data_IF_257487802647
#
_entry.id   IF_257487802647
#
_cell.length_a   1.000
_cell.length_b   1.000
_cell.length_c   1.000
_cell.angle_alpha   90.00
_cell.angle_beta   90.00
_cell.angle_gamma   90.00
#
_symmetry.space_group_name_H-M   'P 1'
#
loop_
_entity.id
_entity.type
_entity.pdbx_description
1 polymer ?
#
# COMPACT_ATOMS: atom_id res chain seq x y z
N UNK A 1 4.07 6.44 -10.29
CA UNK A 1 3.25 5.08 -9.87
C UNK A 1 2.51 5.30 -10.92
N UNK A 2 1.64 5.83 -11.37
CA UNK A 2 0.29 5.37 -12.09
C UNK A 2 0.55 5.96 -13.29
N UNK A 3 1.66 5.75 -14.66
CA UNK A 3 1.83 5.69 -15.65
C UNK A 3 3.32 4.96 -16.16
N UNK A 4 4.07 5.02 -15.27
CA UNK A 4 5.64 4.51 -16.23
C UNK A 4 5.71 3.22 -16.02
N UNK A 5 5.54 2.83 -14.86
CA UNK A 5 5.43 1.38 -14.40
C UNK A 5 4.62 0.49 -15.17
N UNK A 6 3.96 0.66 -16.08
CA UNK A 6 2.72 -0.11 -17.01
C UNK A 6 2.54 0.27 -18.46
N UNK A 7 4.09 0.62 -19.05
CA UNK A 7 5.00 0.30 -20.43
C UNK A 7 6.50 0.84 -20.25
N UNK A 8 6.80 0.42 -21.27
CA UNK A 8 8.16 0.39 -21.88
C UNK A 8 8.78 2.17 -21.92
N UNK A 9 8.47 2.48 -20.27
CA UNK A 9 9.36 4.01 -20.18
C UNK A 9 10.89 3.93 -19.99
N UNK A 10 11.51 4.77 -20.47
CA UNK A 10 13.35 5.15 -20.24
C UNK A 10 13.47 4.88 -19.29
N UNK A 11 13.12 5.32 -18.00
CA UNK A 11 13.63 5.30 -16.61
C UNK A 11 12.97 4.07 -15.80
N UNK A 12 12.17 3.12 -16.55
CA UNK A 12 12.29 2.39 -15.48
C UNK A 12 13.23 1.19 -15.52
N UNK A 13 13.67 0.45 -14.22
CA UNK A 13 14.71 -0.39 -14.22
C UNK A 13 14.06 -1.99 -13.15
N UNK A 14 14.52 -2.61 -13.40
CA UNK A 14 14.19 -3.82 -12.48
C UNK A 14 15.20 -4.92 -13.19
N UNK A 15 15.14 -5.97 -12.12
CA UNK A 15 15.99 -7.12 -12.34
C UNK A 15 15.71 -7.83 -14.03
N UNK A 16 16.88 -7.00 -14.68
CA UNK A 16 16.93 -7.74 -16.00
C UNK A 16 18.51 -8.68 -16.29
N UNK A 17 18.21 -9.83 -17.04
CA UNK A 17 16.61 -10.40 -17.04
C UNK A 17 16.24 -11.32 -16.72
N UNK A 18 16.34 -11.79 -15.17
CA UNK A 18 15.43 -12.00 -14.49
C UNK A 18 14.38 -12.04 -14.27
N UNK A 19 14.07 -11.03 -14.74
CA UNK A 19 12.49 -10.52 -14.73
C UNK A 19 11.63 -9.85 -15.79
N UNK A 20 12.26 -9.94 -16.51
CA UNK A 20 12.03 -9.39 -17.88
C UNK A 20 10.40 -10.16 -17.94
N UNK A 21 10.30 -11.44 -18.29
CA UNK A 21 8.97 -11.70 -18.13
C UNK A 21 7.89 -11.70 -17.65
N UNK A 22 7.90 -11.40 -16.31
CA UNK A 22 6.91 -10.49 -15.14
C UNK A 22 6.70 -9.07 -15.51
N UNK A 23 7.54 -8.20 -16.19
CA UNK A 23 7.77 -7.08 -16.47
C UNK A 23 6.48 -7.01 -17.88
N UNK A 24 7.15 -8.14 -18.57
CA UNK A 24 6.36 -8.17 -20.06
C UNK A 24 4.78 -8.25 -19.65
N UNK A 25 4.44 -9.26 -18.58
CA UNK A 25 3.52 -9.40 -18.11
C UNK A 25 2.22 -8.21 -17.83
N UNK A 26 3.16 -7.55 -16.80
CA UNK A 26 2.66 -6.39 -16.36
C UNK A 26 1.80 -5.44 -17.19
N UNK A 27 2.99 -5.09 -18.25
CA UNK A 27 2.62 -4.13 -19.50
C UNK A 27 1.55 -4.88 -20.34
N UNK A 28 1.28 -5.89 -20.40
CA UNK A 28 0.05 -6.53 -21.41
C UNK A 28 -1.09 -6.71 -20.29
N UNK A 29 -1.10 -6.30 -19.47
CA UNK A 29 -2.01 -6.73 -18.66
C UNK A 29 -3.59 -5.66 -18.18
N UNK A 30 -3.91 -5.45 -19.53
CA UNK A 30 -5.35 -4.40 -19.54
C UNK A 30 -6.07 -4.38 -18.26
N UNK A 31 -6.19 -5.56 -17.94
CA UNK A 31 -7.26 -4.90 -16.29
C UNK A 31 -6.33 -3.95 -15.26
N UNK A 32 -5.04 -3.92 -15.26
CA UNK A 32 -4.17 -3.20 -14.22
C UNK A 32 -3.86 -2.25 -14.83
N UNK A 33 -4.23 -2.26 -15.83
CA UNK A 33 -3.64 -0.49 -16.13
C UNK A 33 -4.70 0.34 -16.64
N UNK A 34 -6.16 -0.23 -16.94
CA UNK A 34 -7.50 0.37 -16.61
C UNK A 34 -7.46 0.94 -15.29
N UNK A 35 -7.04 -0.15 -14.19
CA UNK A 35 -7.15 0.23 -12.32
C UNK A 35 -6.15 1.23 -12.43
N UNK A 36 -5.00 1.24 -12.87
CA UNK A 36 -3.98 2.88 -12.65
C UNK A 36 -4.63 4.17 -13.36
N UNK A 37 -5.20 3.27 -14.92
CA UNK A 37 -5.66 4.83 -15.03
C UNK A 37 -7.21 5.37 -14.47
N UNK A 38 -7.65 4.45 -13.51
CA UNK A 38 -8.74 5.18 -13.17
C UNK A 38 -8.02 5.68 -11.67
N UNK A 39 -7.23 5.38 -10.99
CA UNK A 39 -6.59 5.64 -9.16
C UNK A 39 -5.90 6.89 -10.03
N UNK A 40 -5.30 6.91 -11.25
CA UNK A 40 -4.50 7.84 -11.72
C UNK A 40 -5.66 9.34 -11.90
N UNK A 41 -6.81 9.21 -11.94
CA UNK A 41 -7.77 10.39 -12.32
C UNK A 41 -7.91 10.71 -10.39
N UNK A 42 -8.56 9.80 -9.63
CA UNK A 42 -8.86 9.94 -8.34
C UNK A 42 -7.61 10.86 -7.37
N UNK A 43 -6.04 10.41 -8.27
CA UNK A 43 -5.54 11.03 -7.51
C UNK A 43 -5.12 12.43 -7.74
N UNK A 44 -5.13 12.71 -9.05
CA UNK A 44 -6.21 13.81 -9.57
C UNK A 44 -6.84 15.22 -9.37
N UNK A 45 -7.70 14.15 -8.74
CA UNK A 45 -9.04 15.19 -8.45
C UNK A 45 -9.48 14.76 -6.93
N UNK A 46 -9.38 14.67 -5.85
CA UNK A 46 -10.15 13.59 -4.38
C UNK A 46 -9.02 14.61 -3.88
N UNK A 47 -8.70 16.03 -3.47
CA UNK A 47 -8.25 16.03 -2.32
C UNK A 47 -8.63 16.00 -0.74
N UNK A 48 -8.90 15.37 -0.56
CA UNK A 48 -9.72 14.49 1.34
C UNK A 48 -8.76 14.66 2.23
N UNK A 49 -7.54 15.21 2.11
CA UNK A 49 -6.50 15.28 3.49
C UNK A 49 -5.61 15.90 2.86
N UNK A 50 -4.82 16.64 3.75
CA UNK A 50 -3.20 16.92 3.79
C UNK A 50 -2.65 15.56 3.70
N UNK A 51 -1.49 14.99 2.93
CA UNK A 51 -1.00 13.72 2.52
C UNK A 51 0.47 14.26 2.84
N UNK A 52 1.13 13.37 3.54
CA UNK A 52 2.66 13.62 3.68
C UNK A 52 3.16 13.05 2.09
N UNK A 53 2.97 12.34 1.47
CA UNK A 53 3.23 12.43 -0.70
C UNK A 53 3.74 11.39 -0.93
N UNK A 54 4.75 10.94 0.17
CA UNK A 54 5.70 9.89 0.14
C UNK A 54 6.26 8.78 1.24
N UNK A 55 4.79 8.19 1.77
CA UNK A 55 4.94 7.76 3.31
C UNK A 55 5.50 6.43 2.73
N UNK A 56 6.56 6.45 3.60
CA UNK A 56 6.84 4.69 3.28
C UNK A 56 8.08 4.50 4.44
N UNK A 57 8.44 3.74 4.65
CA UNK A 57 8.95 2.65 6.18
C UNK A 57 10.52 3.97 6.30
N UNK A 58 10.96 3.96 5.50
CA UNK A 58 12.38 4.92 5.24
C UNK A 58 11.63 6.65 5.95
N UNK A 59 10.78 7.12 5.84
CA UNK A 59 10.20 8.41 6.46
C UNK A 59 9.80 8.33 7.84
N UNK A 60 10.21 7.50 8.36
CA UNK A 60 9.32 7.13 9.66
C UNK A 60 10.86 6.63 10.82
N UNK A 61 10.97 7.65 11.58
CA UNK A 61 12.31 7.49 12.65
C UNK A 61 11.46 7.02 13.81
N UNK A 62 12.30 5.79 14.68
CA UNK A 62 11.61 5.01 15.48
C UNK A 62 12.79 4.97 16.86
N UNK A 63 12.28 5.44 18.15
CA UNK A 63 13.11 5.16 19.35
C UNK A 63 12.46 4.04 20.26
N UNK A 64 12.81 3.51 20.72
CA UNK A 64 12.17 3.11 22.56
C UNK A 64 11.31 3.96 23.03
N UNK A 65 10.79 5.04 22.77
CA UNK A 65 10.08 6.13 23.11
C UNK A 65 9.67 7.36 22.56
N UNK A 66 10.15 7.32 21.01
CA UNK A 66 9.10 8.46 20.32
C UNK A 66 9.56 7.90 18.85
N UNK A 67 8.01 8.24 18.22
CA UNK A 67 8.52 8.04 16.60
C UNK A 67 7.88 9.29 16.26
N UNK A 68 8.28 9.39 14.94
CA UNK A 68 9.00 10.86 14.09
C UNK A 68 8.70 10.41 12.84
N UNK A 69 7.44 10.74 12.19
CA UNK A 69 7.49 11.20 10.30
C UNK A 69 8.05 12.35 9.87
N UNK A 70 8.97 11.83 9.04
CA UNK A 70 10.00 13.13 8.24
C UNK A 70 10.04 13.13 6.94
N UNK A 71 10.19 14.42 6.22
CA UNK A 71 10.66 14.16 4.74
C UNK A 71 9.15 14.81 3.94
N UNK A 72 8.49 15.50 4.74
CA UNK A 72 7.10 15.78 3.93
C UNK A 72 7.42 16.60 2.92
N UNK A 73 8.43 16.73 1.70
CA UNK A 73 8.57 17.58 1.17
C UNK A 73 7.68 17.48 -0.07
N UNK A 74 6.71 16.16 -0.64
CA UNK A 74 5.80 16.14 -1.42
C UNK A 74 4.59 16.38 -0.79
N UNK A 75 4.41 16.99 0.19
CA UNK A 75 2.82 17.05 0.95
C UNK A 75 1.78 17.83 -0.10
N UNK A 76 0.74 17.17 0.06
CA UNK A 76 -0.07 17.68 -0.89
C UNK A 76 -1.65 17.62 -0.23
N UNK A 77 -2.58 18.22 -0.98
CA UNK A 77 -4.24 17.72 -0.69
C UNK A 77 -4.65 16.26 -1.66
N UNK A 78 -4.79 15.47 -0.99
CA UNK A 78 -5.32 14.51 -2.04
C UNK A 78 -5.60 13.54 -1.24
N UNK A 79 -5.98 11.79 -2.18
CA UNK A 79 -6.93 10.82 -1.50
C UNK A 79 -6.15 10.39 -0.49
N UNK A 80 -6.69 10.00 0.76
CA UNK A 80 -6.19 9.70 1.99
C UNK A 80 -5.57 7.85 1.77
N UNK A 81 -5.70 7.57 0.97
CA UNK A 81 -6.13 6.38 0.72
C UNK A 81 -4.17 6.00 0.09
N UNK A 82 -3.76 7.33 -0.69
CA UNK A 82 -2.52 7.11 -1.42
C UNK A 82 -1.18 6.73 0.10
N UNK A 83 -1.05 7.63 1.50
CA UNK A 83 -0.25 7.22 2.37
C UNK A 83 -0.40 5.74 2.93
N UNK A 84 -1.86 5.63 3.35
CA UNK A 84 -1.77 4.47 3.57
C UNK A 84 -1.07 3.15 2.97
N UNK A 85 -1.79 2.92 1.97
CA UNK A 85 -1.08 2.21 0.45
C UNK A 85 0.22 2.19 0.68
N UNK A 86 0.82 3.16 0.22
CA UNK A 86 2.62 3.31 0.02
C UNK A 86 3.01 3.00 1.32
N UNK A 87 2.62 2.98 2.76
CA UNK A 87 3.27 2.70 3.53
C UNK A 87 3.25 0.81 4.07
N UNK A 88 1.68 0.69 3.87
CA UNK A 88 1.65 -0.88 3.23
C UNK A 88 2.29 -1.74 2.81
N UNK A 89 2.09 -1.02 1.05
CA UNK A 89 2.94 -1.70 -0.01
C UNK A 89 4.66 -1.60 0.12
N UNK A 90 5.06 -0.74 1.04
CA UNK A 90 6.48 -0.76 1.80
C UNK A 90 6.80 -2.10 2.63
N UNK A 91 5.98 -2.12 3.49
CA UNK A 91 5.88 -3.45 4.29
C UNK A 91 5.71 -4.97 3.60
N UNK A 92 5.09 -4.50 2.93
CA UNK A 92 5.07 -6.11 1.98
C UNK A 92 6.37 -6.10 0.81
N UNK A 93 6.53 -4.92 0.51
CA UNK A 93 7.82 -5.16 0.00
C UNK A 93 9.09 -5.92 1.09
N UNK A 94 9.22 -5.12 2.05
CA UNK A 94 10.01 -5.56 3.25
C UNK A 94 9.36 -7.50 3.60
N UNK A 95 8.29 -7.84 3.33
CA UNK A 95 8.06 -8.93 4.04
C UNK A 95 8.47 -10.24 2.72
N UNK A 96 8.64 -9.27 1.41
CA UNK A 96 9.06 -10.67 0.23
C UNK A 96 9.99 -10.45 -0.42
N UNK A 97 11.08 -9.06 0.59
CA UNK A 97 12.46 -9.50 0.43
C UNK A 97 13.58 -10.28 1.18
N UNK A 98 12.52 -10.57 2.18
CA UNK A 98 13.21 -11.08 3.25
C UNK A 98 14.75 -12.46 3.23
N UNK A 99 13.42 -13.49 2.28
CA UNK A 99 14.41 -14.51 1.69
C UNK A 99 15.68 -14.50 0.85
N UNK A 100 15.90 -12.68 0.60
CA UNK A 100 17.64 -12.12 0.37
C UNK A 100 17.98 -11.64 1.25
N UNK A 101 17.65 -11.36 2.57
CA UNK A 101 18.15 -11.24 3.76
C UNK A 101 18.54 -12.25 5.16
N UNK A 102 18.31 -12.87 5.01
CA UNK A 102 17.95 -14.12 6.07
C UNK A 102 17.74 -15.58 5.99
N UNK A 103 19.19 -16.07 5.93
CA UNK A 103 18.99 -17.92 5.42
C UNK A 103 18.56 -18.93 6.65
N UNK A 104 18.31 -17.98 7.82
CA UNK A 104 18.07 -18.91 8.99
C UNK A 104 16.62 -18.65 8.41
N UNK A 105 15.98 -20.29 8.57
CA UNK A 105 13.88 -20.05 7.81
C UNK A 105 13.16 -19.67 9.14
N UNK A 106 13.54 -19.73 10.00
CA UNK A 106 13.11 -19.74 11.67
C UNK A 106 12.63 -17.90 11.88
N UNK A 107 13.95 -17.47 11.94
CA UNK A 107 14.10 -15.87 11.97
C UNK A 107 13.46 -15.26 11.21
N UNK A 108 13.55 -15.73 9.83
CA UNK A 108 13.14 -14.94 8.65
C UNK A 108 11.66 -15.23 8.96
N UNK A 109 11.20 -16.90 9.33
CA UNK A 109 9.75 -16.46 9.48
C UNK A 109 8.98 -15.65 10.03
N UNK A 110 9.26 -15.74 11.64
CA UNK A 110 9.50 -14.92 13.19
C UNK A 110 9.32 -13.23 12.67
N UNK A 111 9.95 -12.67 11.75
CA UNK A 111 10.46 -11.36 11.10
C UNK A 111 9.48 -11.27 9.86
N UNK A 112 8.74 -11.92 9.43
CA UNK A 112 7.82 -12.41 7.82
C UNK A 112 6.84 -12.10 8.92
N UNK A 113 6.27 -12.45 9.89
CA UNK A 113 5.22 -12.52 10.84
C UNK A 113 4.87 -11.25 11.20
N UNK A 114 6.09 -10.68 12.13
CA UNK A 114 6.13 -9.40 12.67
C UNK A 114 5.40 -8.35 11.58
N UNK A 115 6.30 -8.13 10.31
CA UNK A 115 5.93 -7.17 9.52
C UNK A 115 4.78 -7.25 8.82
N UNK A 116 3.59 -8.68 8.60
CA UNK A 116 2.32 -8.70 8.72
C UNK A 116 1.83 -8.63 9.86
N UNK A 117 2.03 -8.47 11.24
CA UNK A 117 1.22 -7.71 11.73
C UNK A 117 1.35 -6.26 12.06
N UNK A 118 2.36 -5.46 11.49
CA UNK A 118 2.55 -4.23 11.56
C UNK A 118 1.18 -3.86 10.42
N UNK A 119 1.18 -4.50 9.66
CA UNK A 119 0.10 -4.06 8.21
C UNK A 119 -1.24 -4.06 8.80
N UNK A 120 -1.64 -5.07 9.85
CA UNK A 120 -2.95 -5.63 10.69
C UNK A 120 -2.76 -4.08 12.22
N UNK A 121 -1.97 -4.13 12.34
CA UNK A 121 -2.30 -3.04 13.51
C UNK A 121 -2.29 -1.85 12.91
N UNK A 122 -1.40 -1.22 11.82
CA UNK A 122 -1.77 -0.24 11.07
C UNK A 122 -3.13 0.25 10.42
N UNK A 123 -3.78 -0.70 10.20
CA UNK A 123 -5.34 -0.82 9.94
C UNK A 123 -5.81 -0.40 11.01
N UNK A 124 -6.15 -1.35 11.76
CA UNK A 124 -6.45 -1.34 12.86
C UNK A 124 -6.87 -0.45 14.02
N UNK A 125 -5.47 0.36 14.18
CA UNK A 125 -5.06 1.66 14.89
C UNK A 125 -5.52 3.15 13.86
N UNK A 126 -5.18 3.10 12.72
CA UNK A 126 -5.60 4.05 11.98
C UNK A 126 -7.54 3.72 12.00
N UNK A 127 -7.98 3.00 11.63
CA UNK A 127 -9.77 2.52 11.84
C UNK A 127 -10.43 3.26 12.94
N UNK A 128 -9.91 2.71 14.60
CA UNK A 128 -10.00 3.06 15.19
C UNK A 128 -10.20 4.45 15.67
N UNK A 129 -8.72 5.31 15.30
CA UNK A 129 -8.45 6.50 15.81
C UNK A 129 -9.76 7.26 15.18
N UNK A 130 -9.48 7.42 13.83
CA UNK A 130 -10.41 8.07 13.02
C UNK A 130 -11.78 7.97 13.55
N UNK A 131 -12.85 6.41 13.39
CA UNK A 131 -13.81 6.43 13.82
C UNK A 131 -13.81 7.35 15.07
N UNK A 132 -13.12 7.43 16.36
CA UNK A 132 -13.09 7.95 17.22
C UNK A 132 -13.10 10.18 17.27
N UNK A 133 -12.38 9.93 16.21
CA UNK A 133 -12.41 11.35 16.07
C UNK A 133 -13.32 12.23 15.26
N UNK A 134 -13.50 11.01 14.59
CA UNK A 134 -15.29 11.31 13.79
C UNK A 134 -16.35 11.58 14.84
N UNK A 135 -16.78 10.53 15.61
CA UNK A 135 -17.87 10.56 16.64
C UNK A 135 -17.91 11.49 17.69
N UNK A 136 -16.18 12.30 17.68
CA UNK A 136 -16.12 13.13 18.96
C UNK A 136 -16.52 14.74 18.58
N UNK A 137 -15.89 14.94 16.93
CA UNK A 137 -15.36 15.89 16.22
C UNK A 137 -16.48 16.09 15.05
N UNK A 138 -17.78 15.86 14.84
CA UNK A 138 -18.32 16.28 13.20
C UNK A 138 -18.70 17.77 13.34
N UNK A 139 -17.99 18.38 12.93
CA UNK A 139 -17.49 19.36 12.31
C UNK A 139 -17.94 19.58 11.01
N UNK A 140 -19.04 20.62 10.28
CA UNK A 140 -18.45 20.64 9.03
C UNK A 140 -19.83 20.05 8.16
N UNK A 141 -19.90 20.67 7.02
CA UNK A 141 -21.05 19.81 6.14
C UNK A 141 -21.05 18.95 5.80
N UNK A 142 -20.01 18.41 5.51
CA UNK A 142 -20.14 16.61 5.12
C UNK A 142 -20.74 15.53 5.70
N UNK A 143 -20.77 16.05 6.92
CA UNK A 143 -21.31 14.85 8.22
C UNK A 143 -22.01 15.98 9.17
N UNK A 144 -22.88 16.30 9.29
CA UNK A 144 -23.57 17.28 10.04
C UNK A 144 -23.83 16.33 11.25
N UNK A 145 -23.74 16.81 12.52
CA UNK A 145 -23.96 16.15 13.64
C UNK A 145 -25.92 15.90 13.64
N UNK A 146 -26.89 17.09 13.08
CA UNK A 146 -28.19 17.08 13.49
C UNK A 146 -28.56 16.05 12.57
N UNK A 147 -28.13 15.62 11.68
CA UNK A 147 -28.46 13.88 10.70
C UNK A 147 -28.37 12.98 11.45
N UNK A 148 -27.78 12.68 12.33
CA UNK A 148 -26.99 11.90 12.93
C UNK A 148 -28.26 11.85 14.38
N UNK A 149 -28.19 12.70 15.12
CA UNK A 149 -28.82 12.74 15.90
C UNK A 149 -29.98 12.06 16.56
N UNK A 150 -30.61 11.49 15.80
CA UNK A 150 -31.63 11.05 16.12
C UNK A 150 -31.92 9.57 15.33
N UNK A 151 -30.50 8.82 14.72
CA UNK A 151 -30.71 7.89 13.59
C UNK A 151 -28.81 7.57 14.39
N UNK A 152 -28.35 6.84 15.18
CA UNK A 152 -26.99 6.51 15.47
C UNK A 152 -26.80 5.53 14.21
N UNK A 153 -27.76 4.38 13.94
CA UNK A 153 -27.03 3.62 12.90
C UNK A 153 -26.96 3.77 11.51
N UNK A 154 -27.48 5.47 10.96
CA UNK A 154 -27.20 5.91 9.39
C UNK A 154 -25.85 6.15 9.96
N UNK A 155 -25.44 6.69 10.81
CA UNK A 155 -23.85 7.19 10.99
C UNK A 155 -22.80 5.86 10.93
N UNK A 156 -23.15 5.09 11.35
CA UNK A 156 -22.36 3.72 11.83
C UNK A 156 -21.97 3.10 10.44
N UNK A 157 -23.35 3.46 9.71
CA UNK A 157 -23.78 2.59 8.44
C UNK A 157 -22.53 3.39 7.33
N UNK A 158 -22.47 4.95 7.66
CA UNK A 158 -21.99 5.44 6.68
C UNK A 158 -20.58 5.46 6.97
N UNK A 159 -20.19 5.05 8.04
CA UNK A 159 -18.74 4.95 8.76
C UNK A 159 -17.86 3.27 7.82
N UNK A 160 -18.91 2.69 8.27
CA UNK A 160 -18.50 1.42 7.70
C UNK A 160 -18.27 1.39 6.19
N UNK A 161 -19.51 1.80 5.04
CA UNK A 161 -19.04 2.29 3.79
C UNK A 161 -17.79 2.99 3.88
N UNK A 162 -17.44 3.77 4.30
CA UNK A 162 -16.25 4.66 3.97
C UNK A 162 -14.92 4.14 4.37
N UNK A 163 -14.94 2.95 5.55
CA UNK A 163 -13.85 2.44 5.68
C UNK A 163 -13.78 1.80 4.63
N UNK A 164 -14.44 0.78 4.48
CA UNK A 164 -14.91 -0.50 3.14
C UNK A 164 -14.19 0.54 2.08
N UNK A 165 -14.48 1.30 1.80
CA UNK A 165 -13.88 2.28 0.35
C UNK A 165 -12.73 2.98 0.67
N UNK A 166 -12.18 3.05 1.75
CA UNK A 166 -10.66 3.35 1.84
C UNK A 166 -10.02 2.60 2.02
N UNK A 167 -10.52 1.21 2.61
CA UNK A 167 -9.88 -0.31 2.44
C UNK A 167 -9.46 -0.44 1.16
N UNK A 168 -10.42 -0.28 0.28
CA UNK A 168 -10.20 -1.18 -1.24
C UNK A 168 -8.94 -0.04 -1.87
N UNK A 169 -9.14 0.97 -1.40
CA UNK A 169 -8.24 2.47 -2.23
C UNK A 169 -7.04 2.01 -1.75
N UNK A 170 -6.66 1.85 -0.61
CA UNK A 170 -5.78 2.06 0.16
C UNK A 170 -4.75 0.56 -0.49
N UNK A 171 -5.68 -0.73 -1.00
CA UNK A 171 -4.91 -1.82 -1.17
C UNK A 171 -4.46 -2.22 -2.73
N UNK A 172 -5.16 -0.60 -3.39
CA UNK A 172 -4.78 -0.44 -4.69
C UNK A 172 -3.48 0.13 -4.93
N UNK A 173 -3.78 1.18 -3.89
CA UNK A 173 -2.50 2.09 -4.25
C UNK A 173 -0.92 1.13 -3.56
N UNK A 174 -1.52 0.59 -2.54
CA UNK A 174 -0.20 -0.37 -2.18
C UNK A 174 0.28 -1.60 -3.01
N UNK A 175 -0.43 -1.91 -4.29
CA UNK A 175 -0.04 -2.46 -4.99
C UNK A 175 0.45 -1.93 -6.26
N UNK A 176 0.28 -0.90 -5.91
CA UNK A 176 0.77 0.38 -7.67
C UNK A 176 2.01 0.95 -6.59
N UNK A 177 2.20 1.08 -5.30
CA UNK A 177 3.68 1.68 -4.83
C UNK A 177 4.73 0.39 -5.07
N UNK A 178 3.91 -0.95 -5.17
CA UNK A 178 4.99 -2.39 -5.14
C UNK A 178 5.35 -1.97 -6.43
N UNK A 179 4.96 -2.56 -7.02
CA UNK A 179 4.86 -1.96 -8.83
C UNK A 179 5.64 -1.55 -9.46
N UNK A 180 5.85 0.03 -9.14
CA UNK A 180 5.99 0.39 -9.39
C UNK A 180 8.02 0.60 -8.52
N UNK A 181 8.07 0.56 -6.95
CA UNK A 181 9.06 0.16 -6.45
C UNK A 181 10.17 -0.84 -7.04
N UNK A 182 9.75 -2.25 -7.84
CA UNK A 182 10.17 -3.31 -8.58
C UNK A 182 10.65 -2.95 -10.26
N UNK A 183 9.15 -2.47 -10.64
CA UNK A 183 9.51 -1.81 -11.95
C UNK A 183 10.28 -0.69 -12.53
N UNK A 184 9.30 0.43 -11.71
CA UNK A 184 9.58 1.28 -12.27
C UNK A 184 11.03 2.08 -11.56
N UNK A 185 10.68 3.51 -11.86
CA UNK A 185 12.39 4.09 -11.48
C UNK A 185 13.41 4.17 -9.79
N UNK A 186 12.21 4.42 -9.07
CA UNK A 186 12.57 4.31 -7.93
C UNK A 186 13.01 3.04 -6.59
N UNK A 187 13.64 2.34 -6.79
CA UNK A 187 13.70 1.17 -6.21
C UNK A 187 13.78 1.18 -4.64
N UNK A 188 13.44 -0.03 -3.97
CA UNK A 188 13.52 -0.13 -2.62
C UNK A 188 15.20 -1.04 -2.27
N UNK A 189 15.53 -0.17 -1.35
CA UNK A 189 17.32 -0.76 -0.69
C UNK A 189 16.92 -2.41 -0.66
N UNK A 190 15.63 -2.50 0.24
CA UNK A 190 15.03 -4.09 0.87
C UNK A 190 15.20 -5.14 -0.41
N UNK A 191 15.35 -4.86 -1.38
CA UNK A 191 15.30 -6.05 -2.60
C UNK A 191 16.27 -5.44 -3.68
N UNK A 192 16.78 -4.16 -3.73
CA UNK A 192 18.43 -3.35 -4.90
C UNK A 192 19.13 -4.53 -4.34
N UNK A 193 19.49 -4.23 -2.86
CA UNK A 193 20.76 -4.69 -2.14
C UNK A 193 20.81 -6.32 -1.99
N UNK A 194 19.91 -6.86 -2.76
CA UNK A 194 20.27 -8.75 -2.64
C UNK A 194 20.94 -9.11 -3.96
N UNK A 195 22.27 -9.24 -3.46
CA UNK A 195 23.25 -9.50 -4.04
C UNK A 195 23.08 -10.66 -5.64
N UNK A 196 22.43 -11.67 -5.06
CA UNK A 196 22.09 -12.68 -5.80
C UNK A 196 20.89 -12.40 -6.47
N UNK A 197 20.99 -11.78 -7.95
CA UNK A 197 20.19 -11.66 -9.10
C UNK A 197 18.91 -12.69 -9.25
N UNK A 198 19.10 -14.02 -9.44
CA UNK A 198 18.17 -14.99 -8.98
C UNK A 198 17.15 -14.84 -7.84
N UNK A 199 18.01 -15.02 -6.86
CA UNK A 199 17.11 -14.80 -5.81
C UNK A 199 16.41 -13.53 -5.91
N UNK A 200 16.74 -12.14 -5.77
CA UNK A 200 16.42 -10.93 -5.92
C UNK A 200 15.12 -10.66 -6.82
N UNK A 201 15.00 -11.25 -7.71
CA UNK A 201 14.00 -11.64 -9.21
C UNK A 201 13.19 -12.39 -8.83
N UNK A 202 13.55 -14.00 -7.62
CA UNK A 202 12.26 -14.21 -7.25
C UNK A 202 11.68 -14.05 -5.78
N UNK A 203 11.96 -12.79 -5.15
CA UNK A 203 11.35 -11.99 -4.69
C UNK A 203 9.96 -10.84 -5.13
N UNK A 204 11.04 -10.11 -6.01
CA UNK A 204 10.21 -9.27 -6.81
C UNK A 204 9.28 -9.75 -7.33
N UNK A 205 9.51 -11.37 -8.49
CA UNK A 205 8.35 -11.73 -9.00
C UNK A 205 6.61 -12.09 -7.98
N UNK A 206 7.28 -12.72 -6.59
CA UNK A 206 6.23 -12.85 -5.67
C UNK A 206 5.58 -11.67 -5.08
N UNK A 207 6.63 -10.45 -5.15
CA UNK A 207 5.72 -8.94 -4.73
C UNK A 207 4.72 -8.81 -5.68
N UNK A 208 5.46 -8.78 -6.93
CA UNK A 208 4.54 -8.41 -8.13
C UNK A 208 3.25 -9.69 -8.57
N UNK A 209 2.98 -10.40 -8.00
CA UNK A 209 2.14 -11.46 -7.74
C UNK A 209 1.06 -10.72 -6.78
N UNK A 210 1.18 -10.50 -5.65
CA UNK A 210 0.74 -9.76 -4.74
C UNK A 210 -0.23 -8.52 -5.64
N UNK A 211 1.13 -7.41 -5.83
CA UNK A 211 0.96 -6.33 -6.30
C UNK A 211 -0.46 -6.48 -7.29
N UNK A 212 -0.41 -7.03 -7.90
CA UNK A 212 -1.17 -7.50 -9.21
C UNK A 212 -2.70 -7.56 -8.75
N UNK A 213 -2.53 -8.74 -7.39
CA UNK A 213 -3.97 -9.17 -6.83
C UNK A 213 -4.22 -7.82 -6.19
N UNK A 214 -3.92 -6.95 -5.56
CA UNK A 214 -4.52 -5.61 -4.58
C UNK A 214 -4.61 -4.98 -5.49
N UNK A 215 -4.45 -4.63 -6.73
CA UNK A 215 -4.61 -3.46 -8.12
C UNK A 215 -5.86 -4.25 -8.13
N UNK A 216 -5.99 -5.37 -9.20
CA UNK A 216 -7.41 -5.61 -9.94
C UNK A 216 -8.41 -6.44 -8.70
N UNK A 217 -8.28 -7.49 -7.52
CA UNK A 217 -8.97 -8.02 -6.94
C UNK A 217 -8.92 -7.46 -5.64
N UNK A 218 -9.01 -5.51 -5.24
CA UNK A 218 -8.99 -5.12 -3.89
C UNK A 218 -10.13 -5.13 -3.80
N UNK A 219 -11.55 -5.32 -3.90
CA UNK A 219 -12.36 -5.90 -3.57
C UNK A 219 -12.92 -7.00 -2.76
N UNK A 220 -12.25 -8.09 -3.09
CA UNK A 220 -12.13 -9.38 -2.77
C UNK A 220 -11.50 -9.94 -0.94
N UNK A 221 -10.37 -8.72 -1.29
CA UNK A 221 -10.11 -8.49 0.20
C UNK A 221 -11.44 -7.87 1.66
N UNK A 222 -11.81 -8.28 1.89
CA UNK A 222 -12.48 -8.21 3.03
C UNK A 222 -12.47 -6.81 4.40
N UNK A 223 -11.25 -7.81 4.71
CA UNK A 223 -10.02 -7.04 5.78
C UNK A 223 -8.67 -7.22 5.73
N UNK A 224 -7.93 -6.87 6.41
CA UNK A 224 -6.39 -6.69 6.81
C UNK A 224 -6.00 -8.51 6.25
N UNK A 225 -6.34 -9.46 7.41
CA UNK A 225 -6.71 -10.19 7.36
C UNK A 225 -6.34 -11.31 6.54
N UNK A 226 -7.44 -11.11 5.35
CA UNK A 226 -7.28 -11.82 4.05
C UNK A 226 -6.37 -11.27 2.44
N UNK A 227 -6.11 -9.99 3.31
CA UNK A 227 -5.04 -10.05 2.96
C UNK A 227 -3.06 -10.29 2.96
N UNK A 228 -3.26 -10.61 3.96
CA UNK A 228 -2.24 -11.17 4.87
C UNK A 228 -2.07 -12.96 5.00
N UNK A 229 -3.47 -13.58 4.77
CA UNK A 229 -3.02 -14.90 3.69
C UNK A 229 -2.93 -14.87 3.11
N UNK A 230 -3.12 -13.99 2.03
CA UNK A 230 -3.30 -13.96 0.28
C UNK A 230 -0.76 -13.22 0.26
N UNK A 231 -1.12 -13.49 1.14
CA UNK A 231 0.71 -12.67 1.24
C UNK A 231 1.52 -14.18 1.46
N UNK A 232 1.13 -14.80 2.20
CA UNK A 232 1.47 -16.21 2.93
C UNK A 232 1.78 -17.17 1.81
N UNK A 233 0.57 -17.16 0.66
CA UNK A 233 0.38 -18.09 -0.18
C UNK A 233 1.19 -18.04 -1.49
N UNK A 234 1.83 -16.44 -1.80
CA UNK A 234 2.68 -16.08 -2.62
C UNK A 234 3.59 -16.42 -2.31
#
# INVERSE_FOLDING_TARGET
>A
IFTEPYYNAERNNWTSPELDDAVHKAWADVEMIQVAMRYKYKFMTEAQALLHGDLHSGSIMVTDTDTKVIDPEFGFMGPMAFDIGNYIGNLLLAYFSRPGWDANEQRRADYQEWLLQQIVQTWSVFTREFRQLWDNKTQGDAWPTEMYQQNRAALEDAQDQFFATLLEDSLVNAGMEMNRRIIGFAGVAELKQIENTELRAGCERRALTMARDLIVNARQFKNMDSVIQSAKVK
#
